data_IF_315470292870
#
_entry.id   IF_315470292870
#
_cell.length_a   1.000
_cell.length_b   1.000
_cell.length_c   1.000
_cell.angle_alpha   90.00
_cell.angle_beta   90.00
_cell.angle_gamma   90.00
#
_symmetry.space_group_name_H-M   'P 1'
#
loop_
_entity.id
_entity.type
_entity.pdbx_description
1 polymer ?
#
# COMPACT_ATOMS: atom_id res chain seq x y z
N UNK A 1 -3.72 8.32 5.18
CA UNK A 1 -3.71 8.38 3.72
C UNK A 1 -4.40 7.03 2.96
N UNK A 2 -5.51 6.71 2.58
CA UNK A 2 -5.63 5.17 2.25
C UNK A 2 -6.33 5.66 0.86
N UNK A 3 -5.89 5.11 -0.31
CA UNK A 3 -6.78 5.27 -1.22
C UNK A 3 -7.34 4.18 -1.90
N UNK A 4 -8.12 3.37 -0.91
CA UNK A 4 -9.01 2.28 -1.45
C UNK A 4 -10.62 3.19 -1.85
N UNK A 5 -10.16 2.57 -3.23
CA UNK A 5 -11.44 2.61 -4.08
C UNK A 5 -12.84 2.15 -3.38
N UNK A 6 -14.29 2.74 -3.11
CA UNK A 6 -15.01 2.36 -2.98
C UNK A 6 -14.91 2.31 -0.71
N UNK A 7 -13.80 2.54 -0.54
CA UNK A 7 -13.81 2.95 1.07
C UNK A 7 -14.24 3.54 2.02
N UNK A 8 -13.63 3.81 3.01
CA UNK A 8 -14.47 4.98 4.36
C UNK A 8 -14.52 6.30 3.63
N UNK A 9 -14.02 6.32 2.31
CA UNK A 9 -14.12 8.19 1.74
C UNK A 9 -15.05 7.92 0.23
N UNK A 10 -16.09 8.35 0.53
CA UNK A 10 -17.58 8.02 -0.53
C UNK A 10 -16.75 8.44 -1.99
N UNK A 11 -15.83 9.65 -1.97
CA UNK A 11 -15.52 10.89 -2.94
C UNK A 11 -14.30 9.98 -3.64
N UNK A 12 -13.41 8.71 -3.34
CA UNK A 12 -12.33 8.00 -3.81
C UNK A 12 -12.77 6.39 -5.06
N UNK A 13 -13.79 7.24 -5.55
CA UNK A 13 -14.09 6.24 -6.74
C UNK A 13 -12.84 5.92 -8.02
N UNK A 14 -11.85 6.56 -8.32
CA UNK A 14 -10.74 6.02 -8.72
C UNK A 14 -9.15 6.25 -7.52
N UNK A 15 -8.05 5.08 -7.65
CA UNK A 15 -6.73 6.26 -7.83
C UNK A 15 -6.33 7.02 -8.62
N UNK A 16 -5.98 8.20 -8.24
CA UNK A 16 -5.20 9.16 -9.00
C UNK A 16 -4.08 8.99 -9.59
N UNK A 17 -3.26 9.42 -10.61
CA UNK A 17 -2.10 9.01 -10.69
C UNK A 17 -1.38 10.45 -10.91
N UNK A 18 0.03 10.34 -11.19
CA UNK A 18 0.89 11.64 -11.18
C UNK A 18 0.54 12.22 -12.11
N UNK A 19 0.14 12.00 -13.73
CA UNK A 19 0.25 12.51 -14.54
C UNK A 19 -1.19 13.14 -14.55
N UNK A 20 -1.86 12.81 -13.90
CA UNK A 20 -3.35 13.17 -13.34
C UNK A 20 -3.95 13.49 -12.19
N UNK A 21 -3.38 13.95 -11.06
CA UNK A 21 -3.49 13.82 -10.19
C UNK A 21 -5.05 13.96 -9.12
N UNK A 22 -5.67 15.09 -9.80
CA UNK A 22 -6.79 15.74 -9.10
C UNK A 22 -7.89 15.38 -10.15
N UNK A 23 -9.32 14.99 -9.81
CA UNK A 23 -9.95 14.89 -10.01
C UNK A 23 -11.25 15.74 -9.76
N UNK A 24 -12.61 15.65 -10.15
CA UNK A 24 -13.65 16.44 -9.64
C UNK A 24 -14.65 15.52 -9.28
N UNK A 25 -15.18 15.10 -7.88
CA UNK A 25 -16.37 14.60 -7.21
C UNK A 25 -17.77 15.37 -7.45
N UNK A 26 -18.41 14.90 -7.78
CA UNK A 26 -20.02 15.31 -7.63
C UNK A 26 -20.36 14.77 -6.21
N UNK A 27 -20.82 14.76 -5.66
CA UNK A 27 -21.64 14.06 -4.47
C UNK A 27 -23.18 14.11 -4.92
N UNK A 28 -23.84 14.80 -5.43
CA UNK A 28 -25.03 14.42 -5.95
C UNK A 28 -25.43 13.14 -6.83
N UNK A 29 -24.50 13.53 -7.64
CA UNK A 29 -24.46 12.11 -8.70
C UNK A 29 -23.29 10.58 -8.23
N UNK A 30 -22.71 11.35 -7.67
CA UNK A 30 -21.93 10.47 -7.22
C UNK A 30 -20.72 9.79 -8.55
N UNK A 31 -20.09 11.13 -9.10
CA UNK A 31 -19.55 10.90 -10.71
C UNK A 31 -18.89 11.35 -10.48
N UNK A 32 -17.63 11.30 -11.55
CA UNK A 32 -16.48 11.96 -11.67
C UNK A 32 -16.90 13.28 -12.72
N UNK A 33 -16.27 14.49 -12.00
CA UNK A 33 -16.22 15.63 -13.22
C UNK A 33 -15.36 16.36 -12.90
N UNK A 34 -15.18 17.63 -14.03
CA UNK A 34 -14.19 18.40 -13.87
C UNK A 34 -13.88 19.12 -12.09
N UNK A 35 -12.50 19.03 -11.89
CA UNK A 35 -12.36 19.47 -10.55
C UNK A 35 -12.57 20.73 -10.53
N UNK A 36 -12.67 21.32 -11.39
CA UNK A 36 -12.61 23.22 -11.54
C UNK A 36 -14.49 23.94 -11.60
N UNK A 37 -14.93 22.21 -11.49
CA UNK A 37 -16.30 22.85 -11.68
C UNK A 37 -17.61 23.46 -10.25
N UNK A 38 -18.32 24.22 -10.54
CA UNK A 38 -18.64 24.93 -9.71
C UNK A 38 -19.56 23.63 -8.36
N UNK A 39 -19.12 23.22 -7.41
CA UNK A 39 -19.90 22.42 -6.32
C UNK A 39 -18.97 21.10 -6.49
N UNK A 40 -17.75 20.78 -7.46
CA UNK A 40 -17.10 19.54 -7.61
C UNK A 40 -16.04 19.71 -6.07
N UNK A 41 -15.79 18.51 -5.92
CA UNK A 41 -15.25 17.88 -4.78
C UNK A 41 -13.91 17.84 -5.32
N UNK A 42 -12.87 18.40 -5.53
CA UNK A 42 -11.50 18.08 -6.17
C UNK A 42 -10.75 17.31 -4.68
N UNK A 43 -9.92 16.00 -5.96
CA UNK A 43 -10.34 14.64 -4.93
C UNK A 43 -8.76 14.29 -5.84
N UNK A 44 -7.57 14.15 -4.71
CA UNK A 44 -6.42 13.98 -4.95
C UNK A 44 -6.56 12.38 -4.45
N UNK A 45 -6.13 11.25 -5.14
CA UNK A 45 -6.05 9.52 -3.94
C UNK A 45 -4.95 9.20 -4.81
N UNK A 46 -3.69 10.12 -5.05
CA UNK A 46 -2.55 8.99 -5.94
C UNK A 46 -1.91 8.29 -4.70
N UNK A 47 -1.83 6.68 -4.94
CA UNK A 47 -1.48 5.77 -3.99
C UNK A 47 -0.29 5.57 -3.91
N UNK A 48 0.87 6.06 -4.76
CA UNK A 48 1.93 5.72 -4.91
C UNK A 48 2.97 6.54 -3.88
N UNK A 49 2.23 7.54 -3.40
CA UNK A 49 3.04 8.79 -2.71
C UNK A 49 4.51 8.89 -1.94
N UNK A 50 4.53 7.91 -1.10
CA UNK A 50 6.07 7.48 -0.98
C UNK A 50 7.00 7.75 -1.91
N UNK A 51 6.83 7.81 -3.17
CA UNK A 51 7.79 7.32 -4.17
C UNK A 51 7.98 9.10 -4.80
N UNK A 52 6.87 10.37 -4.23
CA UNK A 52 7.03 11.10 -4.55
C UNK A 52 7.70 11.89 -3.61
N UNK A 53 8.58 11.65 -2.32
CA UNK A 53 9.55 12.25 -1.61
C UNK A 53 10.65 10.77 -1.23
N UNK A 54 11.43 10.38 -2.80
CA UNK A 54 11.96 9.20 -2.50
C UNK A 54 13.32 9.10 -1.38
N UNK A 55 13.89 10.25 -1.84
CA UNK A 55 15.10 10.14 -0.21
C UNK A 55 14.15 10.07 1.04
N UNK A 56 13.48 11.23 1.34
CA UNK A 56 12.92 10.84 2.66
C UNK A 56 11.99 9.08 3.23
N UNK A 57 11.74 8.61 1.92
CA UNK A 57 10.88 7.70 2.36
C UNK A 57 11.75 6.20 2.10
N UNK A 58 13.09 6.53 1.53
CA UNK A 58 14.24 5.88 1.52
C UNK A 58 14.89 5.91 2.97
N UNK A 59 15.13 6.97 3.10
CA UNK A 59 16.05 7.07 5.09
C UNK A 59 15.03 6.81 5.94
N UNK A 60 14.06 6.97 6.22
CA UNK A 60 12.81 6.45 7.25
C UNK A 60 12.94 4.92 6.85
N UNK A 61 12.53 4.18 5.93
CA UNK A 61 12.82 2.98 5.93
C UNK A 61 14.30 2.15 6.29
N UNK A 62 14.82 2.99 6.20
CA UNK A 62 16.59 2.52 6.29
C UNK A 62 16.71 2.64 7.79
N UNK A 63 15.96 3.61 8.41
CA UNK A 63 16.25 3.99 10.01
C UNK A 63 15.40 2.69 10.38
N UNK A 64 14.51 2.84 10.11
CA UNK A 64 13.23 2.07 10.74
C UNK A 64 13.87 0.25 10.38
N UNK A 65 14.49 -0.11 9.72
CA UNK A 65 15.05 -1.05 8.94
C UNK A 65 16.16 -2.02 10.00
N UNK A 66 17.07 -0.66 9.90
CA UNK A 66 18.44 -0.81 10.88
C UNK A 66 17.87 -0.59 12.57
N UNK A 67 16.93 -0.23 13.06
CA UNK A 67 16.78 -0.04 14.56
C UNK A 67 15.77 -1.54 14.76
N UNK A 68 15.27 -2.00 13.74
CA UNK A 68 14.08 -2.59 14.41
C UNK A 68 13.93 -4.30 13.60
N UNK A 69 14.96 -4.25 12.75
CA UNK A 69 14.90 -5.14 11.73
C UNK A 69 16.27 -6.20 11.23
N UNK A 70 17.49 -4.92 11.74
CA UNK A 70 18.68 -5.77 11.37
C UNK A 70 19.28 -6.32 12.09
N UNK A 71 19.00 -5.71 14.30
CA UNK A 71 19.11 -6.64 15.28
C UNK A 71 18.96 -8.20 15.44
N UNK A 72 17.50 -8.49 14.82
CA UNK A 72 17.01 -9.85 14.29
C UNK A 72 17.93 -10.66 14.09
N UNK A 73 19.34 -10.48 12.86
CA UNK A 73 20.23 -11.34 12.55
C UNK A 73 21.12 -11.75 13.26
N UNK A 74 21.30 -10.81 14.11
CA UNK A 74 22.16 -11.34 15.08
C UNK A 74 21.84 -11.86 16.52
N UNK A 75 20.77 -12.02 16.65
CA UNK A 75 19.91 -12.08 18.08
C UNK A 75 19.31 -13.26 18.52
N UNK A 76 19.32 -14.61 17.25
CA UNK A 76 18.63 -15.67 16.88
C UNK A 76 17.22 -15.14 16.85
N UNK A 77 16.98 -14.14 16.76
CA UNK A 77 15.34 -13.70 15.61
C UNK A 77 14.66 -13.96 17.35
N UNK A 78 15.76 -13.25 18.34
CA UNK A 78 14.69 -13.60 19.54
C UNK A 78 13.01 -12.95 19.33
N UNK A 79 12.36 -12.12 18.71
CA UNK A 79 11.28 -11.52 18.91
C UNK A 79 10.63 -12.29 17.72
N UNK A 80 11.54 -13.02 16.38
CA UNK A 80 10.42 -13.74 15.77
C UNK A 80 10.24 -12.78 14.44
N UNK A 81 10.65 -12.29 14.33
CA UNK A 81 10.75 -11.07 13.29
C UNK A 81 10.99 -11.63 11.79
N UNK A 82 12.07 -12.04 12.32
CA UNK A 82 12.82 -12.81 10.61
C UNK A 82 11.61 -14.07 10.21
N UNK A 83 11.38 -14.86 11.24
CA UNK A 83 10.26 -15.80 10.93
C UNK A 83 9.21 -15.58 10.65
N UNK A 84 8.35 -14.30 11.15
CA UNK A 84 7.27 -14.32 10.38
C UNK A 84 6.88 -13.39 8.95
N UNK A 85 8.61 -12.61 8.87
CA UNK A 85 8.92 -11.89 7.58
C UNK A 85 8.86 -13.53 6.26
N UNK A 86 9.29 -14.43 6.76
CA UNK A 86 9.53 -15.63 5.43
C UNK A 86 8.55 -16.30 5.17
N UNK A 87 8.08 -15.99 4.14
CA UNK A 87 7.09 -16.79 3.64
C UNK A 87 7.35 -17.93 3.22
N UNK A 88 8.49 -17.88 1.96
CA UNK A 88 9.00 -19.14 2.05
C UNK A 88 10.31 -19.50 2.17
N UNK A 89 10.61 -20.92 2.42
CA UNK A 89 11.65 -21.57 2.88
C UNK A 89 12.04 -22.98 1.99
N UNK A 90 13.34 -23.31 1.06
CA UNK A 90 13.33 -24.29 0.51
C UNK A 90 12.33 -24.29 -0.62
N UNK A 91 11.90 -23.40 -1.27
CA UNK A 91 11.12 -23.93 -2.72
C UNK A 91 9.60 -23.60 -1.98
N UNK A 92 9.08 -23.76 -0.87
CA UNK A 92 7.85 -23.97 -0.74
C UNK A 92 7.28 -22.84 0.70
N UNK A 93 6.16 -22.36 0.89
CA UNK A 93 5.44 -21.38 1.46
C UNK A 93 5.85 -22.15 2.93
N UNK A 94 5.88 -21.42 3.54
CA UNK A 94 5.96 -21.53 5.93
C UNK A 94 4.57 -21.73 6.00
N UNK A 95 4.49 -22.53 6.84
CA UNK A 95 3.42 -22.70 7.75
C UNK A 95 2.27 -21.98 7.87
N UNK A 96 2.92 -20.58 8.12
CA UNK A 96 1.78 -19.36 8.16
C UNK A 96 1.14 -19.18 7.00
N UNK A 97 2.14 -19.22 5.70
CA UNK A 97 1.25 -18.40 4.68
C UNK A 97 0.74 -19.80 3.76
N UNK A 98 0.48 -20.68 4.40
CA UNK A 98 0.08 -22.42 3.32
C UNK A 98 -1.04 -21.72 2.52
N UNK A 99 -1.95 -20.93 2.92
CA UNK A 99 -3.32 -20.36 2.55
C UNK A 99 -3.50 -19.82 1.33
N UNK A 100 -2.15 -19.36 0.81
CA UNK A 100 -1.62 -18.58 -0.46
C UNK A 100 -1.69 -20.10 -1.14
N UNK A 101 -1.44 -21.45 -1.12
CA UNK A 101 -1.06 -22.49 -1.83
C UNK A 101 -2.28 -23.17 -2.90
N UNK A 102 -3.27 -22.48 -3.13
CA UNK A 102 -4.36 -22.97 -3.96
C UNK A 102 -4.17 -21.60 -5.07
N UNK A 103 -3.45 -20.07 -4.55
CA UNK A 103 -3.17 -19.34 -5.31
C UNK A 103 -1.51 -19.57 -6.30
N UNK A 104 -0.95 -20.25 -6.06
CA UNK A 104 0.40 -20.79 -5.92
C UNK A 104 0.48 -21.56 -7.23
N UNK A 105 -0.65 -22.15 -6.62
CA UNK A 105 -1.00 -23.68 -8.10
C UNK A 105 -2.03 -23.01 -9.13
N UNK A 106 -2.56 -22.22 -8.69
CA UNK A 106 -3.54 -21.38 -9.87
C UNK A 106 -4.56 -21.78 -10.31
N UNK A 107 -5.08 -22.20 -8.49
CA UNK A 107 -6.78 -22.91 -8.61
C UNK A 107 -7.30 -21.95 -8.06
N UNK A 108 -7.68 -20.78 -8.16
CA UNK A 108 -8.16 -19.65 -7.96
C UNK A 108 -8.67 -18.78 -8.33
#
# INVERSE_FOLDING_TARGET
ISCVVDGPVACTIRSSTIEDPIYGYDPVQETEVGFMENGAIAVMAVDNLPCEVPDNASRGFGFMFLKYVMPAFFNDDADGILKRAKMTEKGKLTPRFSYLQDYVDGKE
#
